data_IF_760455348979
#
_entry.id   IF_760455348979
#
_cell.length_a   1.000
_cell.length_b   1.000
_cell.length_c   1.000
_cell.angle_alpha   90.00
_cell.angle_beta   90.00
_cell.angle_gamma   90.00
#
_symmetry.space_group_name_H-M   'P 1'
#
loop_
_entity.id
_entity.type
_entity.pdbx_description
1 polymer ?
#
# COMPACT_ATOMS: atom_id res chain seq x y z
N UNK A 1 34.96 -29.78 4.27
CA UNK A 1 34.23 -28.77 3.20
C UNK A 1 33.14 -27.86 3.49
N UNK A 2 33.57 -27.01 4.01
CA UNK A 2 33.23 -25.72 5.35
C UNK A 2 31.48 -25.75 4.93
N UNK A 3 30.60 -25.64 4.86
CA UNK A 3 29.27 -24.63 4.32
C UNK A 3 29.67 -23.59 4.71
N UNK A 4 30.05 -22.14 3.75
CA UNK A 4 30.15 -20.98 3.86
C UNK A 4 29.03 -20.76 4.58
N UNK A 5 28.75 -20.05 5.75
CA UNK A 5 27.54 -19.23 6.57
C UNK A 5 27.43 -17.85 5.37
N UNK A 6 26.86 -17.88 4.58
CA UNK A 6 26.49 -16.65 4.05
C UNK A 6 26.20 -15.45 4.96
N UNK A 7 27.07 -14.84 5.92
CA UNK A 7 26.66 -14.31 6.47
C UNK A 7 25.25 -13.20 6.38
N UNK A 8 24.31 -13.21 7.73
CA UNK A 8 23.01 -12.81 7.33
C UNK A 8 23.62 -11.55 7.93
N UNK A 9 23.68 -10.62 6.61
CA UNK A 9 23.77 -9.17 6.49
C UNK A 9 22.87 -8.84 7.11
N UNK A 10 22.72 -8.26 8.52
CA UNK A 10 22.30 -7.87 9.88
C UNK A 10 21.81 -6.04 9.12
N UNK A 11 20.18 -6.18 8.49
CA UNK A 11 19.90 -4.45 8.61
C UNK A 11 19.60 -3.81 9.43
N UNK A 12 19.92 -2.49 9.60
CA UNK A 12 19.43 -1.68 11.18
C UNK A 12 18.14 -1.57 10.88
N UNK A 13 17.56 -2.02 11.86
CA UNK A 13 15.58 -1.56 11.59
C UNK A 13 15.56 0.25 11.66
N UNK A 14 14.32 0.46 11.94
CA UNK A 14 13.71 1.80 10.98
C UNK A 14 13.97 2.67 12.41
N UNK A 15 13.84 2.07 13.69
CA UNK A 15 13.86 2.35 15.06
C UNK A 15 15.38 3.24 15.33
N UNK A 16 16.50 2.48 14.69
CA UNK A 16 17.90 2.77 14.93
C UNK A 16 18.01 4.21 13.86
N UNK A 17 17.83 3.46 12.41
CA UNK A 17 17.91 5.01 11.42
C UNK A 17 17.35 6.10 11.99
N UNK A 18 15.89 5.94 12.75
CA UNK A 18 15.44 6.70 13.03
C UNK A 18 16.43 7.90 14.07
N UNK A 19 16.67 6.80 15.10
CA UNK A 19 17.81 7.02 16.12
C UNK A 19 18.96 8.10 15.74
N UNK A 20 19.28 7.22 15.22
CA UNK A 20 20.73 7.58 14.57
C UNK A 20 20.26 9.38 14.10
N UNK A 21 19.88 9.26 12.94
CA UNK A 21 19.38 10.67 12.22
C UNK A 21 19.15 11.60 13.22
N UNK A 22 18.27 11.28 13.84
CA UNK A 22 17.84 12.57 14.91
C UNK A 22 18.88 12.82 15.82
N UNK A 23 19.70 12.01 16.90
CA UNK A 23 21.31 12.14 17.02
C UNK A 23 22.35 13.04 16.29
N UNK A 24 22.03 12.43 14.78
CA UNK A 24 23.39 13.22 14.06
C UNK A 24 22.64 14.64 14.23
N UNK A 25 21.05 14.84 13.47
CA UNK A 25 21.05 16.13 13.13
C UNK A 25 20.77 16.91 14.96
N UNK A 26 20.95 16.66 16.06
CA UNK A 26 21.12 16.95 16.98
C UNK A 26 22.26 17.70 17.17
N UNK A 27 23.15 16.66 17.14
CA UNK A 27 24.84 17.09 17.61
C UNK A 27 25.23 17.93 16.75
N UNK A 28 25.06 17.51 15.38
CA UNK A 28 25.40 18.71 14.21
C UNK A 28 25.28 20.45 14.26
N UNK A 29 23.90 20.35 15.24
CA UNK A 29 23.61 21.79 15.80
C UNK A 29 24.19 21.90 17.08
N UNK A 30 24.87 21.30 17.57
CA UNK A 30 25.32 21.75 19.21
C UNK A 30 24.02 21.62 20.03
N UNK A 31 22.63 20.99 20.01
CA UNK A 31 21.63 20.96 20.90
C UNK A 31 21.95 19.70 22.04
N UNK A 32 21.47 20.23 22.81
CA UNK A 32 21.31 19.11 23.98
C UNK A 32 20.21 17.91 24.16
N UNK A 33 20.44 17.35 25.04
CA UNK A 33 18.59 16.52 24.87
C UNK A 33 17.85 16.78 25.47
N UNK A 34 18.24 17.87 26.23
CA UNK A 34 17.34 18.55 27.19
C UNK A 34 16.05 19.84 26.32
N UNK A 35 17.44 20.75 25.15
CA UNK A 35 16.66 21.41 24.22
C UNK A 35 15.90 20.84 23.30
N UNK A 36 16.20 19.27 23.15
CA UNK A 36 15.39 18.66 21.97
C UNK A 36 13.78 18.48 22.75
N UNK A 37 13.95 17.67 24.09
CA UNK A 37 13.10 17.40 24.94
C UNK A 37 11.88 18.67 25.46
N UNK A 38 12.66 19.92 25.42
CA UNK A 38 11.58 21.03 25.80
C UNK A 38 10.78 21.17 24.46
N UNK A 39 11.17 21.02 23.21
CA UNK A 39 10.57 21.29 22.00
C UNK A 39 9.46 20.23 21.74
N UNK A 40 9.99 19.16 21.87
CA UNK A 40 9.16 18.27 21.75
C UNK A 40 7.51 17.91 22.55
N UNK A 41 7.82 18.62 23.77
CA UNK A 41 6.83 18.87 24.99
C UNK A 41 5.94 19.94 24.31
N UNK A 42 6.36 21.09 23.28
CA UNK A 42 5.77 22.29 22.76
C UNK A 42 4.47 21.58 21.61
N UNK A 43 4.88 20.71 21.12
CA UNK A 43 4.55 19.78 20.00
C UNK A 43 3.76 18.85 20.41
N UNK A 44 3.51 18.57 22.01
CA UNK A 44 2.79 18.23 22.69
C UNK A 44 2.95 16.79 22.54
N UNK A 45 4.21 16.08 22.73
CA UNK A 45 5.18 15.04 23.11
C UNK A 45 5.57 15.11 24.52
N UNK A 46 4.87 14.31 25.87
CA UNK A 46 5.40 14.14 26.69
C UNK A 46 6.71 13.33 27.17
N UNK A 47 7.47 14.07 26.58
CA UNK A 47 9.33 13.47 26.44
C UNK A 47 9.93 14.68 27.11
N UNK A 48 11.24 13.39 28.23
CA UNK A 48 12.19 13.98 28.79
C UNK A 48 13.14 13.64 28.07
N UNK A 49 14.11 14.28 28.67
CA UNK A 49 15.76 14.36 27.91
C UNK A 49 15.94 12.48 27.71
N UNK A 50 15.40 11.88 28.78
CA UNK A 50 15.86 10.52 28.56
C UNK A 50 15.13 9.87 27.58
N UNK A 51 13.94 10.30 27.45
CA UNK A 51 12.79 9.88 26.27
C UNK A 51 13.65 9.84 24.96
N UNK A 52 14.46 11.14 25.10
CA UNK A 52 15.11 11.59 23.43
C UNK A 52 16.47 10.69 23.09
N UNK A 53 17.12 10.38 24.21
CA UNK A 53 17.93 9.39 24.07
C UNK A 53 17.46 7.91 24.17
N UNK A 54 16.51 7.68 24.49
CA UNK A 54 15.94 5.98 24.30
C UNK A 54 15.58 6.21 23.21
N UNK A 55 15.21 6.83 21.83
CA UNK A 55 14.91 7.40 21.03
C UNK A 55 15.81 7.47 20.13
N UNK A 56 17.05 8.03 20.66
CA UNK A 56 18.26 8.60 19.38
C UNK A 56 18.93 6.99 19.58
N UNK A 57 18.53 5.53 20.73
CA UNK A 57 19.29 4.81 21.05
C UNK A 57 18.98 3.88 20.07
N UNK A 58 17.56 3.76 19.19
CA UNK A 58 16.86 2.97 18.39
C UNK A 58 15.75 2.05 19.73
N UNK A 59 16.07 2.40 20.96
CA UNK A 59 15.20 1.87 21.89
C UNK A 59 13.56 1.79 21.64
N UNK A 60 13.34 2.69 21.35
CA UNK A 60 11.85 3.07 21.06
C UNK A 60 11.64 3.13 18.98
N UNK A 61 10.35 2.11 18.93
CA UNK A 61 9.90 2.25 17.64
C UNK A 61 9.29 3.69 17.26
N UNK A 62 9.46 4.52 16.69
CA UNK A 62 8.93 5.75 16.06
C UNK A 62 7.87 5.59 15.29
N UNK A 63 6.70 6.02 15.65
CA UNK A 63 5.21 5.95 14.67
C UNK A 63 5.32 7.46 14.55
N UNK A 64 3.92 7.73 13.22
CA UNK A 64 3.95 8.87 12.67
C UNK A 64 3.77 10.04 13.44
N UNK A 65 2.26 9.66 14.38
CA UNK A 65 2.70 10.77 15.40
C UNK A 65 3.56 11.11 16.81
N UNK A 66 4.49 10.62 16.02
CA UNK A 66 6.00 10.76 16.73
C UNK A 66 6.80 11.14 16.10
N UNK A 67 6.90 10.95 14.65
CA UNK A 67 8.06 11.34 13.95
C UNK A 67 7.85 12.63 13.55
N UNK A 68 6.33 13.15 13.24
CA UNK A 68 5.98 14.55 12.94
C UNK A 68 6.42 15.34 13.63
N UNK A 69 5.86 15.21 14.74
CA UNK A 69 6.40 16.08 16.31
C UNK A 69 7.90 16.34 16.47
N UNK A 70 8.75 15.29 15.84
CA UNK A 70 9.90 14.94 16.31
C UNK A 70 10.48 15.78 15.34
N UNK A 71 10.33 15.79 14.23
CA UNK A 71 10.76 16.64 12.89
C UNK A 71 11.06 18.32 13.24
N UNK A 72 9.67 18.44 13.72
CA UNK A 72 9.19 20.16 14.38
C UNK A 72 10.19 20.27 15.47
N UNK A 73 10.42 19.53 16.27
CA UNK A 73 11.23 19.88 17.37
C UNK A 73 12.52 19.80 17.46
N UNK A 74 13.27 18.79 16.02
CA UNK A 74 14.44 19.05 15.81
C UNK A 74 15.02 20.40 15.28
N UNK A 75 13.68 20.61 13.97
CA UNK A 75 13.88 21.85 13.39
C UNK A 75 13.90 22.90 14.16
N UNK A 76 13.60 22.89 15.59
CA UNK A 76 13.37 24.42 16.15
C UNK A 76 14.95 23.87 17.53
N UNK A 77 15.34 23.08 17.61
CA UNK A 77 16.65 22.94 18.44
C UNK A 77 17.50 22.81 17.58
N UNK A 78 17.59 22.71 16.52
CA UNK A 78 18.71 22.95 15.08
C UNK A 78 19.19 24.31 14.20
N UNK A 79 17.43 25.02 14.59
CA UNK A 79 17.30 26.25 13.68
C UNK A 79 17.28 26.22 12.04
N UNK A 80 17.41 24.97 11.62
CA UNK A 80 17.60 24.00 10.60
C UNK A 80 16.00 23.26 10.05
N UNK A 81 15.84 23.69 8.40
CA UNK A 81 14.44 22.57 7.86
C UNK A 81 14.86 21.03 8.74
N UNK A 82 14.12 20.49 9.07
CA UNK A 82 14.24 19.12 8.94
C UNK A 82 12.66 18.84 9.00
N UNK A 83 12.61 17.50 8.05
CA UNK A 83 11.55 16.70 7.60
C UNK A 83 11.56 15.87 7.62
N UNK A 84 10.09 14.47 7.92
CA UNK A 84 10.44 12.73 8.01
C UNK A 84 11.27 11.96 7.15
N UNK A 85 11.30 12.81 6.09
CA UNK A 85 12.45 12.21 5.07
C UNK A 85 13.98 12.46 5.81
N UNK A 86 14.31 13.11 6.33
CA UNK A 86 15.58 13.43 6.99
C UNK A 86 15.43 12.54 8.29
N UNK A 87 14.84 11.79 8.94
CA UNK A 87 14.75 11.02 9.74
C UNK A 87 15.11 9.43 9.13
N UNK A 88 14.50 9.34 8.65
CA UNK A 88 14.09 7.90 7.62
C UNK A 88 15.58 7.54 6.54
N UNK A 89 16.38 9.02 6.18
CA UNK A 89 17.32 8.62 5.30
C UNK A 89 18.59 7.60 5.83
N UNK A 90 19.04 6.87 5.02
CA UNK A 90 19.75 5.89 5.00
C UNK A 90 20.85 5.70 3.94
N UNK A 91 22.26 5.50 3.90
CA UNK A 91 22.77 4.99 2.79
C UNK A 91 22.88 3.11 2.66
N UNK A 92 22.24 2.22 3.68
CA UNK A 92 21.80 1.05 3.52
C UNK A 92 20.56 0.85 3.62
N UNK A 93 20.62 -0.66 3.31
CA UNK A 93 18.99 -0.58 3.62
C UNK A 93 18.75 -1.07 4.76
N UNK A 94 17.32 -0.79 5.04
CA UNK A 94 16.65 -0.68 6.57
C UNK A 94 15.52 -1.76 6.30
N UNK A 95 15.11 -1.83 7.30
CA UNK A 95 14.62 -3.05 8.23
C UNK A 95 13.32 -2.36 8.78
N UNK A 96 12.45 -2.38 7.81
CA UNK A 96 10.93 -1.70 8.40
C UNK A 96 10.07 -2.91 9.63
N UNK A 97 10.27 -4.02 9.15
CA UNK A 97 9.60 -5.12 9.71
C UNK A 97 10.41 -6.55 9.74
N UNK A 98 9.72 -7.34 10.26
CA UNK A 98 10.56 -9.01 9.80
C UNK A 98 10.62 -9.10 8.28
N UNK A 99 9.69 -8.35 7.55
CA UNK A 99 9.22 -9.06 6.08
C UNK A 99 9.48 -7.77 5.06
N UNK A 100 9.90 -6.81 5.71
CA UNK A 100 10.42 -5.85 4.66
C UNK A 100 11.45 -5.17 4.70
N UNK A 101 12.56 -5.01 3.84
CA UNK A 101 13.64 -4.16 3.86
C UNK A 101 13.83 -3.40 2.50
N UNK A 102 13.96 -1.89 3.12
CA UNK A 102 13.58 -1.00 1.65
C UNK A 102 14.92 -0.10 1.79
N UNK A 103 15.70 0.14 0.46
CA UNK A 103 16.25 0.96 0.56
C UNK A 103 16.18 2.91 0.60
N UNK A 104 16.91 3.28 1.03
CA UNK A 104 16.47 4.40 1.83
C UNK A 104 15.56 5.54 0.54
N UNK A 105 16.20 5.03 -0.85
CA UNK A 105 15.26 5.99 -1.76
C UNK A 105 13.81 5.60 -1.68
N UNK A 106 13.66 3.90 -1.64
CA UNK A 106 12.22 4.22 -1.54
C UNK A 106 11.39 4.60 -0.54
N UNK A 107 12.07 4.23 0.64
CA UNK A 107 11.48 5.17 1.81
C UNK A 107 11.09 6.68 1.88
N UNK A 108 12.03 7.43 0.91
CA UNK A 108 12.21 8.62 1.14
C UNK A 108 10.99 8.88 0.52
N UNK A 109 11.19 8.28 -1.10
CA UNK A 109 10.03 8.40 -1.93
C UNK A 109 8.20 8.24 -1.34
N UNK A 110 8.31 6.96 -0.70
CA UNK A 110 7.18 6.77 0.49
C UNK A 110 6.68 8.03 1.28
N UNK A 111 7.77 8.92 2.15
CA UNK A 111 7.25 9.31 3.36
C UNK A 111 7.02 10.61 2.43
N UNK A 112 7.90 11.62 1.52
CA UNK A 112 8.39 12.51 1.27
C UNK A 112 7.02 12.93 0.16
N UNK A 113 7.34 13.96 -0.66
CA UNK A 113 6.39 14.76 -1.42
C UNK A 113 5.94 14.11 -2.72
N UNK A 114 6.25 13.12 -3.16
CA UNK A 114 6.50 12.42 -4.35
C UNK A 114 4.96 12.64 -5.11
N UNK A 115 4.11 13.31 -5.71
CA UNK A 115 3.20 12.94 -6.36
C UNK A 115 3.15 12.02 -7.82
N UNK A 116 3.75 10.93 -7.20
CA UNK A 116 3.89 9.71 -8.12
C UNK A 116 3.83 8.64 -6.96
N UNK A 117 2.51 7.75 -7.28
CA UNK A 117 2.35 6.32 -6.32
C UNK A 117 3.63 5.61 -6.70
N UNK A 118 4.54 5.41 -5.84
CA UNK A 118 5.50 4.31 -5.17
C UNK A 118 5.01 2.81 -5.26
N UNK A 119 4.99 2.37 -6.69
CA UNK A 119 4.92 1.08 -6.72
C UNK A 119 6.20 0.63 -5.63
N UNK A 120 6.34 -0.02 -5.21
CA UNK A 120 7.33 -0.79 -3.88
C UNK A 120 7.68 -1.65 -5.28
N UNK A 121 9.01 -1.50 -5.75
CA UNK A 121 9.18 -2.74 -6.75
C UNK A 121 10.16 -3.83 -5.90
N UNK A 122 9.66 -4.79 -6.48
CA UNK A 122 10.20 -5.93 -5.71
C UNK A 122 11.72 -6.31 -5.31
N UNK A 123 12.94 -5.12 -5.98
CA UNK A 123 13.94 -5.49 -5.35
C UNK A 123 14.33 -4.77 -3.90
N UNK A 124 13.59 -4.20 -3.62
CA UNK A 124 13.50 -4.10 -1.77
C UNK A 124 13.74 -5.52 -1.28
N UNK A 125 14.84 -6.05 -0.79
CA UNK A 125 14.31 -7.18 -0.31
C UNK A 125 13.85 -7.29 1.00
N UNK A 126 12.90 -8.06 0.62
CA UNK A 126 12.01 -8.92 1.85
C UNK A 126 13.05 -9.89 2.39
N UNK A 127 12.93 -9.68 3.79
CA UNK A 127 13.53 -10.45 5.01
C UNK A 127 12.69 -11.85 4.74
N UNK A 128 12.78 -12.62 4.18
CA UNK A 128 11.74 -13.47 3.48
C UNK A 128 11.42 -13.61 1.94
N UNK A 129 12.43 -15.01 1.15
CA UNK A 129 12.18 -15.39 0.31
C UNK A 129 10.32 -15.87 0.12
N UNK A 130 9.87 -15.95 1.30
CA UNK A 130 8.50 -16.18 1.34
C UNK A 130 7.76 -15.63 0.69
N UNK A 131 7.83 -13.91 1.37
CA UNK A 131 6.77 -12.86 0.91
C UNK A 131 6.90 -12.54 -0.56
N UNK A 132 7.84 -12.44 -1.41
CA UNK A 132 8.38 -11.76 -2.44
C UNK A 132 7.72 -12.88 -3.22
N UNK A 133 7.91 -14.30 -2.93
CA UNK A 133 6.97 -15.50 -3.49
C UNK A 133 5.57 -15.10 -3.44
N UNK A 134 5.51 -15.45 -2.01
CA UNK A 134 3.63 -15.25 -2.04
C UNK A 134 3.32 -14.04 -2.58
N UNK A 135 3.49 -12.74 -2.63
CA UNK A 135 3.32 -11.37 -3.37
C UNK A 135 3.61 -11.43 -4.96
N UNK A 136 4.60 -11.92 -5.80
CA UNK A 136 4.88 -12.90 -6.78
C UNK A 136 3.81 -13.41 -7.50
N UNK A 137 3.39 -14.76 -6.61
CA UNK A 137 2.60 -15.75 -7.51
C UNK A 137 1.46 -15.19 -6.99
N UNK A 138 1.18 -14.55 -5.89
CA UNK A 138 -0.22 -13.89 -5.75
C UNK A 138 -0.49 -12.95 -7.19
N UNK A 139 0.51 -11.88 -7.40
CA UNK A 139 0.63 -11.02 -8.77
C UNK A 139 0.39 -12.14 -9.96
N UNK A 140 1.27 -13.23 -9.95
CA UNK A 140 1.41 -13.89 -11.23
C UNK A 140 0.57 -15.04 -11.33
N UNK A 141 -0.39 -15.51 -10.07
CA UNK A 141 -1.64 -15.81 -10.41
C UNK A 141 -2.79 -14.99 -10.83
N UNK A 142 -2.78 -14.25 -10.43
CA UNK A 142 -4.03 -12.93 -10.48
C UNK A 142 -3.41 -12.16 -12.29
N UNK A 143 -2.43 -12.03 -12.14
CA UNK A 143 -1.56 -11.93 -13.79
C UNK A 143 -1.89 -12.66 -15.19
N UNK A 144 -1.58 -13.88 -14.74
CA UNK A 144 -1.73 -15.27 -15.72
C UNK A 144 -3.92 -15.38 -16.07
N UNK A 145 -4.37 -14.83 -14.90
CA UNK A 145 -5.66 -15.22 -14.72
C UNK A 145 -5.95 -14.29 -15.81
N UNK A 146 -5.63 -12.84 -15.26
CA UNK A 146 -5.65 -12.16 -16.15
C UNK A 146 -5.57 -11.88 -17.24
N UNK A 147 -3.94 -12.42 -17.96
CA UNK A 147 -3.24 -12.61 -19.00
C UNK A 147 -4.58 -13.82 -20.01
N UNK A 148 -4.62 -14.71 -19.24
CA UNK A 148 -5.29 -15.78 -20.37
C UNK A 148 -6.68 -15.72 -20.82
N UNK A 149 -7.79 -14.69 -19.48
CA UNK A 149 -8.79 -13.84 -20.73
C UNK A 149 -8.47 -12.53 -20.73
N UNK A 150 -7.65 -11.88 -21.06
CA UNK A 150 -7.58 -10.63 -21.60
C UNK A 150 -7.36 -11.03 -23.46
N UNK A 151 -7.17 -12.22 -23.84
CA UNK A 151 -7.06 -12.27 -25.52
C UNK A 151 -8.40 -12.20 -25.75
N UNK A 152 -9.61 -12.02 -25.03
CA UNK A 152 -11.03 -11.79 -25.62
C UNK A 152 -11.82 -10.36 -25.13
N UNK A 153 -10.84 -9.50 -24.65
CA UNK A 153 -11.52 -8.42 -24.25
C UNK A 153 -11.22 -6.93 -25.11
N UNK A 154 -11.99 -6.10 -25.05
CA UNK A 154 -11.77 -4.75 -25.20
C UNK A 154 -10.87 -4.09 -24.94
N UNK A 155 -9.91 -3.64 -25.39
CA UNK A 155 -8.68 -2.71 -24.99
C UNK A 155 -8.78 -1.65 -24.03
N UNK A 156 -9.96 -1.14 -23.96
CA UNK A 156 -10.17 0.28 -22.90
C UNK A 156 -10.66 -0.85 -21.15
N UNK A 157 -10.85 -2.42 -21.19
CA UNK A 157 -10.44 -2.94 -19.79
C UNK A 157 -9.07 -3.35 -19.96
N UNK A 158 -8.08 -3.06 -20.41
CA UNK A 158 -6.48 -3.18 -19.91
C UNK A 158 -6.13 -1.97 -19.39
N UNK A 159 -7.14 -0.80 -19.38
CA UNK A 159 -6.64 0.28 -19.08
C UNK A 159 -6.92 0.25 -16.79
N UNK A 160 -7.40 -0.72 -16.64
CA UNK A 160 -8.40 -0.76 -15.52
C UNK A 160 -6.82 -0.66 -14.49
N UNK A 161 -6.62 0.16 -13.12
CA UNK A 161 -5.12 -0.38 -12.43
C UNK A 161 -5.45 -1.63 -11.59
N UNK A 162 -4.47 -2.41 -12.30
CA UNK A 162 -4.38 -3.59 -11.20
C UNK A 162 -4.90 -3.41 -9.40
N UNK A 163 -4.60 -2.95 -8.76
CA UNK A 163 -5.35 -2.28 -7.63
C UNK A 163 -6.45 -2.50 -7.77
N UNK A 164 -7.07 -1.80 -8.78
CA UNK A 164 -8.41 -1.76 -8.32
C UNK A 164 -9.44 -2.66 -8.41
N UNK A 165 -8.91 -3.27 -9.43
CA UNK A 165 -9.30 -5.29 -9.71
C UNK A 165 -9.25 -6.16 -8.66
N UNK A 166 -7.78 -5.95 -8.03
CA UNK A 166 -7.05 -6.49 -6.98
C UNK A 166 -8.85 -6.40 -5.55
N UNK A 167 -9.01 -5.05 -5.54
CA UNK A 167 -9.79 -4.81 -4.67
C UNK A 167 -11.32 -5.34 -5.00
N UNK A 168 -11.42 -5.24 -6.12
CA UNK A 168 -12.61 -5.51 -6.52
C UNK A 168 -13.01 -7.40 -6.23
N UNK A 169 -12.03 -8.06 -6.64
CA UNK A 169 -12.19 -9.50 -6.24
C UNK A 169 -12.14 -9.99 -4.89
N UNK A 170 -11.24 -9.20 -4.04
CA UNK A 170 -11.32 -9.15 -2.17
C UNK A 170 -13.06 -8.93 -2.02
N UNK A 171 -13.64 -8.52 -2.63
CA UNK A 171 -14.92 -7.85 -2.48
C UNK A 171 -16.34 -8.48 -3.44
N UNK A 172 -15.72 -9.48 -3.95
CA UNK A 172 -16.41 -10.48 -4.86
C UNK A 172 -16.51 -11.79 -4.37
N UNK A 173 -17.73 -12.34 -4.35
CA UNK A 173 -18.18 -13.38 -3.26
C UNK A 173 -19.20 -14.20 -4.51
N UNK A 174 -20.23 -15.51 -3.77
CA UNK A 174 -20.88 -16.38 -4.85
C UNK A 174 -22.16 -15.23 -5.48
N UNK A 175 -22.22 -14.10 -5.31
CA UNK A 175 -23.24 -13.41 -5.68
C UNK A 175 -23.10 -12.85 -6.88
N UNK A 176 -21.44 -12.86 -7.45
CA UNK A 176 -21.28 -11.73 -8.43
C UNK A 176 -20.50 -13.32 -9.44
N UNK A 177 -20.39 -14.60 -8.79
CA UNK A 177 -20.15 -15.60 -9.39
C UNK A 177 -21.44 -15.88 -10.33
N UNK A 178 -22.63 -16.16 -9.39
CA UNK A 178 -24.41 -16.25 -9.98
C UNK A 178 -24.59 -14.82 -10.98
N UNK A 179 -24.31 -14.09 -10.88
CA UNK A 179 -24.33 -13.10 -11.99
C UNK A 179 -23.72 -13.10 -13.18
N UNK A 180 -22.49 -13.24 -12.72
CA UNK A 180 -21.45 -13.34 -14.43
C UNK A 180 -22.20 -14.82 -14.83
N UNK A 181 -22.47 -15.61 -14.34
CA UNK A 181 -23.37 -16.85 -15.40
C UNK A 181 -24.47 -16.21 -15.81
N UNK A 182 -25.86 -15.58 -14.91
CA UNK A 182 -26.59 -14.74 -15.24
C UNK A 182 -26.31 -13.87 -16.60
N UNK A 183 -25.54 -13.13 -16.49
CA UNK A 183 -25.21 -12.35 -17.73
C UNK A 183 -24.14 -13.35 -18.67
N UNK A 184 -23.78 -14.28 -18.78
CA UNK A 184 -23.08 -14.93 -19.79
C UNK A 184 -21.47 -14.82 -20.16
N UNK A 185 -21.48 -13.91 -18.92
CA UNK A 185 -19.73 -13.55 -19.10
C UNK A 185 -19.11 -14.35 -18.05
N UNK A 186 -17.74 -14.27 -17.81
CA UNK A 186 -16.59 -14.76 -17.08
C UNK A 186 -16.70 -13.92 -15.84
N UNK A 187 -16.57 -14.62 -14.19
CA UNK A 187 -16.23 -13.87 -13.19
C UNK A 187 -15.52 -12.19 -13.39
N UNK A 188 -14.28 -12.26 -14.25
CA UNK A 188 -13.41 -11.98 -14.45
C UNK A 188 -13.71 -10.93 -15.33
N UNK A 189 -14.81 -10.69 -16.14
CA UNK A 189 -15.46 -9.77 -17.23
C UNK A 189 -16.18 -8.75 -16.43
N UNK A 190 -16.97 -9.98 -15.30
CA UNK A 190 -17.97 -8.62 -14.61
C UNK A 190 -17.57 -7.95 -13.49
N UNK A 191 -15.99 -8.96 -13.09
CA UNK A 191 -14.54 -7.38 -12.37
C UNK A 191 -14.39 -6.41 -12.88
N UNK A 192 -14.19 -6.52 -14.14
CA UNK A 192 -13.42 -5.80 -14.96
C UNK A 192 -14.36 -3.97 -15.39
N UNK A 193 -16.32 -4.62 -15.25
CA UNK A 193 -17.09 -4.29 -15.56
C UNK A 193 -17.41 -3.45 -14.18
N UNK A 194 -17.42 -3.97 -13.12
CA UNK A 194 -18.06 -3.30 -11.79
C UNK A 194 -16.97 -2.40 -11.66
N UNK A 195 -15.54 -2.84 -12.04
CA UNK A 195 -14.13 -1.79 -11.34
C UNK A 195 -14.21 -0.46 -12.26
N UNK A 196 -14.79 -0.48 -13.21
CA UNK A 196 -15.13 0.88 -14.48
C UNK A 196 -16.36 1.34 -13.81
N UNK A 197 -17.36 0.82 -13.66
CA UNK A 197 -18.33 1.65 -13.44
C UNK A 197 -18.34 2.23 -12.25
N UNK A 198 -17.93 1.48 -11.05
CA UNK A 198 -17.67 1.73 -9.47
C UNK A 198 -16.91 1.63 -8.55
N UNK A 199 -15.80 0.84 -9.69
CA UNK A 199 -14.84 0.73 -8.49
C UNK A 199 -14.88 -0.19 -7.44
N UNK A 200 -15.76 -0.79 -7.03
CA UNK A 200 -16.28 -1.94 -6.53
C UNK A 200 -17.12 -2.89 -6.68
N UNK A 201 -17.18 -4.33 -5.80
CA UNK A 201 -18.23 -5.15 -6.59
C UNK A 201 -19.61 -4.88 -6.13
N UNK A 202 -20.22 -5.66 -7.14
CA UNK A 202 -21.58 -5.51 -7.10
C UNK A 202 -22.47 -5.50 -5.88
N UNK A 203 -22.07 -6.61 -5.07
CA UNK A 203 -22.50 -6.56 -3.23
C UNK A 203 -22.04 -5.70 -2.78
N UNK A 204 -20.78 -4.96 -2.99
CA UNK A 204 -20.29 -3.71 -1.68
C UNK A 204 -21.21 -2.48 -2.76
N UNK A 205 -21.71 -2.44 -4.00
CA UNK A 205 -21.91 -1.30 -4.16
C UNK A 205 -23.61 -1.08 -3.97
N UNK A 206 -23.97 -2.54 -4.34
CA UNK A 206 -25.65 -2.68 -3.79
C UNK A 206 -25.76 -1.89 -2.28
N UNK A 207 -24.68 -2.56 -1.24
CA UNK A 207 -25.57 -2.33 0.17
C UNK A 207 -25.20 -0.73 0.75
N UNK A 208 -23.88 -0.08 -0.61
CA UNK A 208 -23.95 0.84 -0.22
C UNK A 208 -24.85 2.21 -1.04
N UNK A 209 -25.40 1.51 -1.79
CA UNK A 209 -26.76 2.33 -2.29
C UNK A 209 -27.78 2.00 -1.02
N UNK A 210 -28.50 1.04 -1.10
CA UNK A 210 -28.85 0.30 -0.34
C UNK A 210 -29.20 1.52 1.23
N UNK A 211 -28.23 1.26 1.72
CA UNK A 211 -28.02 1.33 3.41
C UNK A 211 -27.54 -0.10 4.17
N UNK A 212 -27.23 0.65 4.75
CA UNK A 212 -26.28 -0.35 6.04
C UNK A 212 -27.89 -1.14 6.39
N UNK A 213 -28.99 -0.52 6.84
CA UNK A 213 -29.96 -0.85 7.28
C UNK A 213 -31.17 -1.39 6.29
N UNK A 214 -30.95 -1.42 5.30
CA UNK A 214 -32.08 -1.59 4.07
C UNK A 214 -32.49 -3.12 3.89
N UNK A 215 -33.71 -2.67 4.58
CA UNK A 215 -34.52 -4.26 3.98
C UNK A 215 -34.41 -5.21 2.68
N UNK A 216 -34.45 -6.43 2.38
CA UNK A 216 -34.68 -7.00 0.87
C UNK A 216 -35.26 -6.48 0.43
N UNK A 217 -36.30 -5.42 0.26
CA UNK A 217 -36.72 -5.40 -0.76
C UNK A 217 -36.06 -4.10 -1.69
N UNK A 218 -35.88 -3.24 -0.28
CA UNK A 218 -34.95 -1.88 -1.17
C UNK A 218 -33.75 -2.29 -1.84
N UNK A 219 -32.72 -3.69 -1.31
CA UNK A 219 -31.72 -3.50 -1.81
C UNK A 219 -31.85 -5.17 -3.29
N UNK A 220 -33.06 -5.27 -3.44
CA UNK A 220 -33.77 -6.00 -4.60
C UNK A 220 -34.26 -5.12 -5.46
N UNK A 221 -33.99 -3.52 -5.34
CA UNK A 221 -34.74 -2.85 -6.07
C UNK A 221 -33.40 -2.28 -6.48
N UNK A 222 -32.38 -1.39 -5.88
CA UNK A 222 -30.89 -1.39 -6.10
C UNK A 222 -30.01 -2.42 -7.05
N UNK A 223 -30.41 -3.79 -6.15
CA UNK A 223 -29.81 -4.89 -7.23
C UNK A 223 -30.51 -4.74 -8.55
N UNK A 224 -31.85 -4.11 -8.98
CA UNK A 224 -32.17 -4.77 -10.52
C UNK A 224 -31.96 -3.40 -11.26
N UNK A 225 -31.44 -2.17 -10.78
CA UNK A 225 -30.91 -1.39 -11.58
C UNK A 225 -29.40 -1.11 -11.56
N UNK A 226 -29.02 -1.66 -10.57
CA UNK A 226 -26.89 -2.27 -10.93
C UNK A 226 -26.82 -3.44 -11.76
N UNK A 227 -27.64 -4.32 -12.03
CA UNK A 227 -27.83 -5.71 -12.78
C UNK A 227 -28.01 -4.77 -14.75
N UNK A 228 -29.02 -3.83 -14.73
CA UNK A 228 -29.57 -2.85 -16.03
C UNK A 228 -28.12 -2.34 -16.37
N UNK A 229 -27.04 -1.70 -14.91
CA UNK A 229 -25.79 -0.98 -15.41
C UNK A 229 -24.68 -1.55 -16.01
N UNK A 230 -24.57 -3.16 -15.18
CA UNK A 230 -23.99 -3.80 -16.12
C UNK A 230 -24.03 -4.69 -17.26
N UNK A 231 -25.46 -5.00 -17.67
CA UNK A 231 -25.77 -5.27 -18.99
C UNK A 231 -25.32 -4.29 -19.86
N UNK A 232 -25.50 -3.29 -19.70
CA UNK A 232 -25.35 -2.05 -20.59
C UNK A 232 -23.80 -1.95 -20.69
N UNK A 233 -22.79 -1.62 -19.50
CA UNK A 233 -21.52 -2.00 -19.54
C UNK A 233 -21.15 -2.97 -20.33
N UNK A 234 -21.73 -4.46 -20.26
CA UNK A 234 -20.84 -5.68 -21.22
C UNK A 234 -21.23 -5.36 -22.41
N UNK A 235 -22.55 -5.05 -22.89
CA UNK A 235 -22.97 -4.68 -24.63
C UNK A 235 -21.98 -3.09 -25.29
N UNK A 236 -21.41 -2.48 -24.23
CA UNK A 236 -20.70 -1.75 -24.78
C UNK A 236 -19.30 -2.39 -25.36
N UNK A 237 -18.68 -3.00 -24.57
CA UNK A 237 -17.74 -3.58 -24.12
C UNK A 237 -17.78 -4.98 -24.74
N UNK A 238 -18.57 -5.53 -25.51
CA UNK A 238 -18.75 -7.10 -25.93
C UNK A 238 -16.87 -7.68 -26.21
N UNK A 239 -16.76 -9.12 -25.66
CA UNK A 239 -15.86 -9.55 -26.39
C UNK A 239 -15.13 -9.47 -27.62
N UNK A 240 -13.73 -9.11 -27.57
CA UNK A 240 -12.96 -9.51 -28.81
C UNK A 240 -12.94 -11.10 -29.42
N UNK A 241 -13.90 -11.52 -29.63
CA UNK A 241 -14.28 -12.84 -30.49
C UNK A 241 -14.07 -12.66 -31.56
N UNK A 242 -11.85 -13.44 -31.42
CA UNK A 242 -11.59 -13.56 -32.23
C UNK A 242 -12.07 -14.46 -32.99
N UNK A 243 -12.06 -14.28 -34.62
CA UNK A 243 -13.03 -14.56 -35.51
C UNK A 243 -11.78 -15.27 -36.28
N UNK A 244 -11.58 -16.46 -35.97
CA UNK A 244 -10.65 -17.45 -36.77
C UNK A 244 -12.14 -17.66 -38.09
N UNK A 245 -11.48 -16.25 -39.23
CA UNK A 245 -12.05 -16.40 -40.45
C UNK A 245 -10.93 -17.57 -41.17
N UNK A 246 -11.07 -18.99 -41.48
CA UNK A 246 -10.83 -19.98 -42.38
C UNK A 246 -11.91 -21.05 -42.90
#
# INVERSE_FOLDING_TARGET
MNTDRVDEEEFPTLAEVVGLNARRIRLQAGATLAQVAHFAKITGLKWTSGKVGDLESGRVPPNLTTLIPLAIALQYASNAPVTVADLVGSDKFVQVNERIILNSEALAKLIGNGSESYRVEVEDHAAGESVKAQLAQWEAEITEEIAKEKAGYPRLLWEVPHGLIARVYLQSGETEKKLAKELGVTEMKLRYESALLWGKSFTAERDARAGEDANAQRRGIVSRALKKQLKASIERHPADTGQEEA
#
